data_IF_267822535162
#
_entry.id   IF_267822535162
#
_cell.length_a   1.000
_cell.length_b   1.000
_cell.length_c   1.000
_cell.angle_alpha   90.00
_cell.angle_beta   90.00
_cell.angle_gamma   90.00
#
_symmetry.space_group_name_H-M   'P 1'
#
loop_
_entity.id
_entity.type
_entity.pdbx_description
1 polymer ?
#
# COMPACT_ATOMS: atom_id res chain seq x y z
N UNK A 1 -21.38 -5.92 10.77
CA UNK A 1 -20.28 -5.87 10.92
C UNK A 1 -19.23 -6.65 11.59
N UNK A 2 -18.48 -7.40 10.67
CA UNK A 2 -17.54 -8.22 11.24
C UNK A 2 -16.28 -7.14 12.00
N UNK A 3 -16.14 -7.01 13.06
CA UNK A 3 -15.61 -5.94 13.72
C UNK A 3 -13.96 -5.83 13.33
N UNK A 4 -13.53 -5.07 12.71
CA UNK A 4 -11.41 -5.42 11.99
C UNK A 4 -11.49 -5.58 10.41
N UNK A 5 -12.73 -6.17 9.38
CA UNK A 5 -12.52 -5.99 8.15
C UNK A 5 -12.60 -5.04 7.40
N UNK A 6 -11.82 -4.37 6.71
CA UNK A 6 -11.74 -3.32 5.87
C UNK A 6 -11.76 -3.98 4.46
N UNK A 7 -13.34 -3.64 3.86
CA UNK A 7 -13.51 -4.38 2.75
C UNK A 7 -13.64 -2.89 1.34
N UNK A 8 -13.78 -1.66 1.55
CA UNK A 8 -14.17 -0.35 0.73
C UNK A 8 -12.44 -0.31 -0.40
N UNK A 9 -12.54 -0.33 -1.56
CA UNK A 9 -11.45 0.75 -2.28
C UNK A 9 -11.21 1.42 -1.89
N UNK A 10 -11.96 2.26 -1.76
CA UNK A 10 -11.63 3.72 -1.69
C UNK A 10 -11.12 3.90 0.06
N UNK A 11 -11.17 2.60 0.59
CA UNK A 11 -10.87 2.87 2.11
C UNK A 11 -9.51 1.85 2.31
N UNK A 12 -9.32 1.49 1.06
CA UNK A 12 -7.69 0.65 1.18
C UNK A 12 -7.04 2.04 0.68
N UNK A 13 -7.57 2.29 -0.71
CA UNK A 13 -6.81 3.86 -1.29
C UNK A 13 -6.11 4.93 -0.79
N UNK A 14 -7.25 5.20 0.76
CA UNK A 14 -7.48 6.11 1.50
C UNK A 14 -6.17 5.86 3.19
N UNK A 15 -6.48 4.21 3.29
CA UNK A 15 -5.01 4.15 4.11
C UNK A 15 -3.57 3.94 3.49
N UNK A 16 -3.53 3.62 1.95
CA UNK A 16 -2.20 3.55 1.66
C UNK A 16 -1.82 4.59 0.75
N UNK A 17 -2.60 5.63 0.85
CA UNK A 17 -1.81 7.28 0.38
C UNK A 17 -1.19 7.78 1.90
N UNK A 18 -2.03 7.18 3.21
CA UNK A 18 -1.39 7.83 4.65
C UNK A 18 -0.28 7.15 4.60
N UNK A 19 -0.25 5.51 4.28
CA UNK A 19 1.12 5.24 4.59
C UNK A 19 2.44 5.23 3.92
N UNK A 20 2.23 5.57 2.16
CA UNK A 20 2.76 6.36 1.90
C UNK A 20 3.15 7.70 2.25
N UNK A 21 2.86 8.38 2.45
CA UNK A 21 3.34 9.86 3.38
C UNK A 21 3.91 9.81 4.26
N UNK A 22 3.45 8.48 5.63
CA UNK A 22 4.03 8.38 6.72
C UNK A 22 5.88 7.65 6.23
N UNK A 23 5.18 7.04 5.59
CA UNK A 23 6.62 6.56 5.12
C UNK A 23 7.67 7.71 4.21
N UNK A 24 7.37 8.63 3.50
CA UNK A 24 8.19 9.89 3.19
C UNK A 24 8.69 10.64 4.27
N UNK A 25 7.86 11.18 5.46
CA UNK A 25 7.85 11.90 6.09
C UNK A 25 8.80 11.33 7.66
N UNK A 26 9.38 9.81 7.60
CA UNK A 26 9.66 9.48 8.49
C UNK A 26 10.92 8.76 8.17
N UNK A 27 11.72 9.15 6.84
CA UNK A 27 13.48 9.02 6.43
C UNK A 27 13.24 8.19 5.98
N UNK A 28 12.50 7.16 5.39
CA UNK A 28 12.41 6.50 4.17
C UNK A 28 12.16 6.54 2.73
N UNK A 29 12.30 5.33 1.49
CA UNK A 29 11.91 5.69 0.65
C UNK A 29 11.19 4.69 0.29
N UNK A 30 10.19 4.82 -0.47
CA UNK A 30 9.53 3.65 -1.23
C UNK A 30 10.07 3.31 -2.25
N UNK A 31 10.52 1.82 -1.95
CA UNK A 31 10.84 1.54 -3.50
C UNK A 31 10.27 0.72 -4.65
N UNK A 32 8.62 0.56 -3.57
CA UNK A 32 7.67 -0.87 -4.28
C UNK A 32 6.28 -0.81 -3.71
N UNK A 33 5.46 -1.04 -4.21
CA UNK A 33 4.18 -1.40 -3.49
C UNK A 33 3.38 -2.54 -4.41
N UNK A 34 2.86 -3.79 -3.41
CA UNK A 34 2.21 -4.63 -4.29
C UNK A 34 1.20 -5.18 -3.19
N UNK A 35 0.02 -6.20 -3.34
CA UNK A 35 -0.57 -6.75 -2.41
C UNK A 35 -0.50 -8.37 -2.38
N UNK A 36 -0.10 -9.05 -0.90
CA UNK A 36 -0.44 -10.36 -0.85
C UNK A 36 -1.31 -11.14 -2.14
N UNK A 37 -1.10 -11.83 -2.17
CA UNK A 37 -1.66 -13.25 -3.03
C UNK A 37 -2.61 -13.79 -2.51
N UNK A 38 -2.67 -13.33 -0.43
CA UNK A 38 -3.59 -14.63 -0.10
C UNK A 38 -3.61 -12.96 0.62
N UNK A 39 -5.34 -13.23 1.12
CA UNK A 39 -5.75 -12.56 2.39
C UNK A 39 -5.37 -13.02 3.48
N UNK A 40 -5.61 -11.93 4.50
CA UNK A 40 -5.42 -12.18 6.18
C UNK A 40 -6.01 -12.93 6.81
N UNK A 41 -6.03 -13.67 7.51
CA UNK A 41 -6.78 -14.71 8.88
C UNK A 41 -8.68 -14.18 8.46
N UNK A 42 -8.62 -12.58 8.73
CA UNK A 42 -10.28 -12.37 8.57
C UNK A 42 -10.66 -12.13 8.29
N UNK A 43 -10.18 -12.43 6.65
CA UNK A 43 -10.40 -11.83 5.26
C UNK A 43 -9.80 -10.44 5.07
N UNK A 44 -8.92 -10.04 5.79
CA UNK A 44 -8.69 -8.53 5.08
C UNK A 44 -7.58 -8.85 3.53
N UNK A 45 -7.47 -7.76 2.66
CA UNK A 45 -6.67 -7.95 1.43
C UNK A 45 -5.25 -7.10 2.08
N UNK A 46 -4.12 -7.26 2.27
CA UNK A 46 -3.01 -7.25 2.71
C UNK A 46 -1.95 -6.54 1.72
N UNK A 47 -1.19 -5.35 1.85
CA UNK A 47 -0.46 -4.64 1.20
C UNK A 47 1.26 -5.16 1.68
N UNK A 48 1.98 -5.05 0.40
CA UNK A 48 3.62 -5.24 0.95
C UNK A 48 4.35 -4.45 0.35
N UNK A 49 4.86 -3.56 1.22
CA UNK A 49 5.55 -2.10 0.83
C UNK A 49 7.32 -2.18 1.03
N UNK A 50 7.76 -2.23 -0.32
CA UNK A 50 9.48 -2.71 -0.28
C UNK A 50 9.84 -0.99 0.66
N UNK A 51 10.44 -0.75 1.27
CA UNK A 51 11.11 0.40 1.79
C UNK A 51 12.61 0.66 2.06
N UNK A 52 13.36 1.41 1.97
CA UNK A 52 14.77 1.59 2.38
C UNK A 52 14.82 2.31 2.88
N UNK A 53 15.55 2.77 4.19
CA UNK A 53 16.17 3.87 4.72
C UNK A 53 17.10 4.74 3.96
N UNK A 54 16.62 6.46 4.31
CA UNK A 54 17.28 7.05 3.88
C UNK A 54 18.62 7.51 4.34
N UNK A 55 19.27 7.49 3.61
CA UNK A 55 21.55 7.50 4.34
C UNK A 55 21.41 9.24 3.31
N UNK A 56 21.80 10.13 3.96
CA UNK A 56 22.34 11.34 4.07
C UNK A 56 23.52 11.46 2.65
N UNK A 57 23.53 10.48 2.31
CA UNK A 57 24.54 10.51 0.78
C UNK A 57 23.56 9.87 -0.11
N UNK A 58 22.48 9.59 -0.18
CA UNK A 58 22.25 8.42 -1.51
C UNK A 58 20.13 9.30 -1.74
N UNK A 59 20.72 9.88 -2.85
CA UNK A 59 19.62 10.13 -3.80
C UNK A 59 18.89 9.01 -4.31
N UNK A 60 18.14 8.25 -3.00
CA UNK A 60 17.51 7.04 -3.71
C UNK A 60 16.28 7.32 -4.25
N UNK A 61 15.68 7.23 -5.49
CA UNK A 61 14.70 7.54 -6.39
C UNK A 61 13.15 6.65 -5.32
N UNK A 62 12.47 7.61 -4.45
CA UNK A 62 11.47 7.40 -4.17
C UNK A 62 10.41 7.13 -4.90
N UNK A 63 9.78 5.75 -5.33
CA UNK A 63 8.35 5.65 -6.46
C UNK A 63 7.52 6.94 -5.57
N UNK A 64 7.23 7.60 -6.34
CA UNK A 64 6.20 8.58 -6.07
C UNK A 64 5.03 7.99 -6.82
N UNK A 65 4.44 7.38 -6.20
CA UNK A 65 2.82 6.97 -6.86
C UNK A 65 1.57 7.66 -6.60
N UNK A 66 1.28 8.07 -8.11
CA UNK A 66 -0.01 8.54 -7.96
C UNK A 66 -0.97 8.26 -7.47
N UNK A 67 -1.89 8.85 -7.26
CA UNK A 67 -3.27 8.77 -6.67
C UNK A 67 -4.00 7.49 -7.78
N UNK A 68 -3.74 7.55 -8.84
CA UNK A 68 -4.25 6.73 -10.38
C UNK A 68 -3.77 5.26 -10.18
N UNK A 69 -2.66 5.37 -9.62
CA UNK A 69 -1.54 3.82 -9.34
C UNK A 69 -1.67 3.41 -8.28
N UNK A 70 -2.22 4.16 -7.06
CA UNK A 70 -2.52 3.50 -5.81
C UNK A 70 -3.89 2.40 -6.35
N UNK A 71 -4.80 3.92 -6.69
CA UNK A 71 -6.26 3.17 -6.72
C UNK A 71 -6.35 1.77 -7.89
N UNK A 72 -5.65 1.86 -8.58
CA UNK A 72 -5.47 0.63 -9.71
C UNK A 72 -4.82 -0.30 -8.89
N UNK A 73 -3.92 -0.66 -8.22
CA UNK A 73 -3.21 -1.21 -7.61
C UNK A 73 -4.09 -2.24 -6.47
N UNK A 74 -5.35 -1.47 -6.14
CA UNK A 74 -6.09 -1.94 -5.00
C UNK A 74 -7.09 -2.58 -5.94
N UNK A 75 -7.29 -1.66 -6.63
CA UNK A 75 -8.73 -2.44 -7.78
C UNK A 75 -8.35 -4.11 -8.38
N UNK A 76 -6.82 -4.26 -8.57
CA UNK A 76 -6.28 -5.30 -9.23
C UNK A 76 -6.53 -5.83 -7.88
N UNK A 77 -5.74 -6.22 -6.73
CA UNK A 77 -6.12 -7.08 -5.42
C UNK A 77 -7.45 -6.93 -5.13
N UNK A 78 -8.52 -6.31 -5.22
CA UNK A 78 -9.93 -6.89 -4.97
C UNK A 78 -10.09 -7.60 -6.15
N UNK A 79 -10.11 -7.31 -7.16
CA UNK A 79 -10.01 -8.50 -8.47
C UNK A 79 -9.92 -9.62 -8.62
N UNK A 80 -8.46 -9.84 -8.13
CA UNK A 80 -7.87 -11.30 -7.80
C UNK A 80 -8.51 -11.89 -6.45
N UNK A 81 -8.73 -11.13 -5.69
CA UNK A 81 -8.83 -12.13 -4.19
C UNK A 81 -10.53 -12.07 -3.51
N UNK A 82 -11.37 -10.96 -4.40
CA UNK A 82 -12.48 -11.00 -4.08
C UNK A 82 -13.73 -12.07 -5.14
N UNK A 83 -12.95 -12.51 -5.94
CA UNK A 83 -13.50 -13.57 -6.86
C UNK A 83 -15.29 -14.66 -5.75
#
# INVERSE_FOLDING_TARGET
>A
HEKGVVRGIEQHVAILERVILGIRTTGFNLCGLTYSPIKGPAGNIEFLAYIKKCSDSASGVSEDLSHFQVKQLVEEAHGALNR
#
